data_IF_893903854044
#
_entry.id   IF_893903854044
#
_cell.length_a   1.000
_cell.length_b   1.000
_cell.length_c   1.000
_cell.angle_alpha   90.00
_cell.angle_beta   90.00
_cell.angle_gamma   90.00
#
_symmetry.space_group_name_H-M   'P 1'
#
loop_
_entity.id
_entity.type
_entity.pdbx_description
1 polymer ?
#
# COMPACT_ATOMS: atom_id res chain seq x y z
N UNK A 1 -15.76 5.88 4.94
CA UNK A 1 -14.01 5.71 4.00
C UNK A 1 -13.48 6.68 4.42
N UNK A 2 -12.27 5.99 4.35
CA UNK A 2 -11.25 6.45 4.78
C UNK A 2 -10.05 6.95 3.91
N UNK A 3 -9.42 7.66 3.62
CA UNK A 3 -8.80 7.76 2.45
C UNK A 3 -7.76 6.91 1.75
N UNK A 4 -7.11 6.55 0.87
CA UNK A 4 -6.04 5.96 0.38
C UNK A 4 -4.83 6.46 1.17
N UNK A 5 -3.98 5.27 1.38
CA UNK A 5 -2.43 5.40 2.21
C UNK A 5 -2.00 6.32 1.15
N UNK A 6 -0.59 7.24 1.61
CA UNK A 6 0.20 7.60 0.59
C UNK A 6 1.77 7.18 0.96
N UNK A 7 1.47 6.05 -0.65
CA UNK A 7 3.12 5.58 -0.62
C UNK A 7 4.05 6.64 -1.17
N UNK A 8 5.34 5.87 -0.25
CA UNK A 8 6.43 7.07 -0.26
C UNK A 8 7.09 6.84 -1.89
N UNK A 9 7.15 7.80 -2.10
CA UNK A 9 7.67 7.73 -3.70
C UNK A 9 9.00 9.22 -3.79
N UNK A 10 10.13 8.81 -4.15
CA UNK A 10 11.54 9.47 -4.70
C UNK A 10 10.86 10.69 -5.36
N UNK A 11 11.75 12.72 -4.97
CA UNK A 11 10.84 13.32 -6.00
C UNK A 11 11.36 12.88 -7.50
N UNK A 12 12.03 12.01 -7.77
CA UNK A 12 12.60 11.67 -9.37
C UNK A 12 11.73 10.61 -9.67
N UNK A 13 11.11 9.81 -9.08
CA UNK A 13 10.15 8.74 -9.48
C UNK A 13 8.88 9.51 -10.08
N UNK A 14 8.35 10.89 -9.14
CA UNK A 14 7.16 11.71 -9.37
C UNK A 14 7.79 12.08 -10.50
N UNK A 15 8.70 13.07 -10.69
CA UNK A 15 9.09 14.00 -11.78
C UNK A 15 9.40 13.33 -12.69
N UNK A 16 9.40 12.27 -12.95
CA UNK A 16 9.66 10.78 -14.34
C UNK A 16 8.16 10.48 -14.61
N UNK A 17 7.18 10.26 -13.70
CA UNK A 17 6.11 9.95 -14.35
C UNK A 17 5.50 8.59 -13.79
N UNK A 18 6.41 8.55 -12.77
CA UNK A 18 6.46 6.98 -12.32
C UNK A 18 4.64 6.41 -11.37
N UNK A 19 3.96 7.73 -11.21
CA UNK A 19 3.10 7.74 -10.57
C UNK A 19 1.91 7.79 -11.03
N UNK A 20 0.42 6.95 -10.67
CA UNK A 20 -0.48 7.28 -11.66
C UNK A 20 -1.17 8.35 -11.38
N UNK A 21 -1.58 9.24 -11.96
CA UNK A 21 -2.84 10.44 -12.07
C UNK A 21 -3.83 9.59 -10.85
N UNK A 22 -4.10 10.42 -10.08
CA UNK A 22 -5.11 10.33 -8.70
C UNK A 22 -4.22 9.59 -7.49
N UNK A 23 -2.90 9.11 -8.16
CA UNK A 23 -2.15 8.26 -6.95
C UNK A 23 -1.94 9.04 -5.57
N UNK A 24 -1.87 8.30 -4.67
CA UNK A 24 -2.06 8.84 -3.04
C UNK A 24 -0.38 8.73 -3.04
N UNK A 25 0.31 9.87 -2.57
CA UNK A 25 1.67 9.74 -2.39
C UNK A 25 2.23 10.27 -1.22
N UNK A 26 3.33 9.62 -0.71
CA UNK A 26 4.34 11.17 0.26
C UNK A 26 5.48 11.32 -0.62
N UNK A 27 6.17 12.16 -0.37
CA UNK A 27 7.13 12.52 -1.09
C UNK A 27 7.91 13.69 -0.59
N UNK A 28 9.17 14.22 -0.84
CA UNK A 28 10.03 15.42 0.23
C UNK A 28 10.65 16.07 -0.94
N UNK A 29 11.27 17.12 -0.52
CA UNK A 29 12.29 18.34 -1.52
C UNK A 29 12.22 19.77 -0.51
N UNK A 30 12.96 20.30 -1.01
CA UNK A 30 13.75 21.86 -0.20
C UNK A 30 12.92 22.75 -1.06
N UNK A 31 12.06 23.40 -0.33
CA UNK A 31 11.07 24.50 -0.76
C UNK A 31 11.85 25.54 -1.53
N UNK A 32 11.90 25.95 -2.72
CA UNK A 32 12.34 26.71 -3.67
C UNK A 32 11.25 28.33 -3.80
N UNK A 33 10.02 28.07 -4.01
CA UNK A 33 9.41 29.31 -4.14
C UNK A 33 8.21 28.80 -3.97
N UNK A 34 7.17 29.86 -3.41
CA UNK A 34 5.73 30.11 -2.59
C UNK A 34 5.15 30.93 -3.52
N UNK A 35 3.88 30.42 -4.41
CA UNK A 35 3.54 31.58 -4.87
C UNK A 35 2.38 31.21 -4.23
N UNK A 36 2.25 32.73 -3.62
CA UNK A 36 0.76 32.36 -2.33
C UNK A 36 -0.96 32.71 -3.32
N UNK A 37 -0.40 33.62 -4.51
CA UNK A 37 -1.71 34.48 -5.42
C UNK A 37 -2.24 32.65 -6.08
N UNK A 38 -1.11 31.84 -6.25
CA UNK A 38 -1.62 30.62 -6.83
C UNK A 38 -1.78 28.95 -5.67
N UNK A 39 -1.76 29.65 -4.44
CA UNK A 39 -1.55 28.74 -3.67
C UNK A 39 -0.87 27.73 -4.31
N UNK A 40 0.45 27.54 -4.66
CA UNK A 40 1.45 27.01 -5.30
C UNK A 40 2.86 26.90 -4.66
N UNK A 41 3.73 25.91 -3.98
CA UNK A 41 4.52 25.28 -3.91
C UNK A 41 5.99 24.67 -4.79
N UNK A 42 6.92 25.00 -5.37
CA UNK A 42 8.00 24.35 -6.15
C UNK A 42 8.75 23.97 -5.08
N UNK A 43 8.83 22.38 -4.68
CA UNK A 43 10.18 22.03 -4.39
C UNK A 43 10.76 21.01 -4.90
N UNK A 44 12.06 21.30 -4.80
CA UNK A 44 13.32 20.30 -5.53
C UNK A 44 14.15 19.80 -4.66
N UNK A 45 14.58 18.22 -5.21
CA UNK A 45 15.15 17.67 -4.98
C UNK A 45 16.72 17.25 -5.87
N UNK A 46 18.13 17.44 -5.58
CA UNK A 46 18.67 16.65 -6.22
C UNK A 46 19.07 15.21 -6.14
N UNK A 47 19.07 14.64 -7.11
CA UNK A 47 19.62 13.26 -7.44
C UNK A 47 21.15 12.95 -8.66
N UNK A 48 22.02 12.85 -8.07
CA UNK A 48 23.25 12.55 -8.42
C UNK A 48 23.46 13.98 -9.31
N UNK A 49 23.93 14.14 -10.29
CA UNK A 49 23.85 15.47 -10.90
C UNK A 49 22.71 16.30 -11.53
N UNK A 50 21.44 15.77 -11.89
CA UNK A 50 20.41 16.16 -12.10
C UNK A 50 19.69 16.39 -11.10
N UNK A 51 18.60 17.71 -11.15
CA UNK A 51 17.78 18.82 -10.24
C UNK A 51 16.49 18.21 -10.26
N UNK A 52 15.66 17.94 -9.91
CA UNK A 52 13.83 17.15 -9.60
C UNK A 52 13.36 18.37 -9.01
N UNK A 53 12.28 18.56 -9.84
CA UNK A 53 11.19 19.40 -9.70
C UNK A 53 9.60 19.23 -8.85
N UNK A 54 9.40 19.45 -8.14
CA UNK A 54 8.25 18.90 -7.88
C UNK A 54 6.72 19.97 -7.69
N UNK A 55 5.81 20.25 -8.25
CA UNK A 55 4.78 21.40 -7.52
C UNK A 55 3.56 20.46 -7.23
N UNK A 56 3.36 21.61 -6.00
CA UNK A 56 2.98 21.41 -4.77
C UNK A 56 1.46 22.23 -4.84
N UNK A 57 0.09 21.65 -5.01
CA UNK A 57 -1.23 23.07 -4.63
C UNK A 57 -1.40 22.77 -2.59
N UNK A 58 -1.17 24.07 -2.72
CA UNK A 58 -0.99 24.27 -1.13
C UNK A 58 -2.87 24.67 -0.18
N UNK A 59 -3.54 24.77 -1.25
CA UNK A 59 -5.33 25.45 -0.66
C UNK A 59 -5.59 24.73 0.24
N UNK A 60 -5.31 23.36 0.28
CA UNK A 60 -6.02 23.07 1.63
C UNK A 60 -4.77 22.88 3.05
N UNK A 61 -3.80 23.24 2.97
CA UNK A 61 -2.16 23.38 4.21
C UNK A 61 -2.26 24.90 4.22
N UNK A 62 -2.70 25.96 3.68
CA UNK A 62 -2.95 27.31 4.41
C UNK A 62 -3.54 28.02 5.38
N UNK A 63 -3.36 28.34 6.15
CA UNK A 63 -2.06 29.14 6.42
C UNK A 63 -1.03 28.01 6.62
N UNK A 64 0.45 28.48 5.89
CA UNK A 64 1.25 27.38 6.53
C UNK A 64 3.14 28.20 6.97
N UNK A 65 3.66 28.62 7.58
CA UNK A 65 5.18 28.80 7.75
C UNK A 65 5.94 28.89 6.19
N UNK A 66 6.03 29.34 5.09
CA UNK A 66 7.14 28.82 4.18
C UNK A 66 8.21 29.11 4.60
N UNK A 67 8.98 28.41 4.57
CA UNK A 67 10.48 28.70 4.94
C UNK A 67 11.29 28.44 3.56
N UNK A 68 11.85 29.01 3.12
CA UNK A 68 12.86 28.85 1.93
C UNK A 68 14.31 28.35 1.89
N UNK A 69 14.33 27.44 1.14
CA UNK A 69 15.19 26.40 1.37
C UNK A 69 15.28 25.62 2.75
N UNK A 70 14.22 25.09 3.42
CA UNK A 70 14.42 24.11 4.06
C UNK A 70 13.78 23.03 3.48
N UNK A 71 13.46 21.68 4.56
CA UNK A 71 13.11 20.23 3.47
C UNK A 71 11.68 20.42 4.30
N UNK A 72 10.88 20.09 3.30
CA UNK A 72 9.42 19.84 3.38
C UNK A 72 9.29 17.98 2.97
N UNK A 73 8.26 17.52 3.76
CA UNK A 73 7.69 16.27 3.85
C UNK A 73 5.86 16.39 2.96
N UNK A 74 5.29 16.56 1.73
CA UNK A 74 4.14 16.45 1.37
C UNK A 74 3.34 15.07 1.44
N UNK A 75 2.36 14.87 1.92
CA UNK A 75 1.49 14.05 1.50
C UNK A 75 0.01 14.56 0.89
N UNK A 76 -0.10 13.89 -0.52
CA UNK A 76 -1.21 14.49 -1.25
C UNK A 76 -1.35 13.43 -2.10
N UNK A 77 -2.43 13.90 -3.38
CA UNK A 77 -3.04 13.32 -4.68
C UNK A 77 -1.87 14.03 -5.20
N UNK A 78 -1.47 13.02 -6.35
CA UNK A 78 -0.64 13.47 -7.92
C UNK A 78 -2.19 13.91 -8.73
N UNK A 79 -2.25 15.58 -9.54
CA UNK A 79 -2.94 15.30 -10.53
C UNK A 79 -2.58 15.97 -11.49
N UNK A 80 -3.08 15.82 -12.98
CA UNK A 80 -1.93 15.79 -13.84
C UNK A 80 -3.04 17.24 -14.73
N UNK A 81 -2.05 18.40 -14.39
CA UNK A 81 -2.69 19.50 -15.09
C UNK A 81 -2.05 19.65 -16.43
N UNK A 82 -2.56 21.10 -17.17
CA UNK A 82 -1.99 21.31 -18.93
C UNK A 82 -0.93 22.07 -18.12
N UNK A 83 0.21 21.17 -18.42
CA UNK A 83 1.48 21.67 -17.97
C UNK A 83 2.23 21.32 -17.44
N UNK A 84 1.51 20.08 -16.80
CA UNK A 84 2.42 18.68 -15.31
C UNK A 84 1.74 18.35 -14.49
N UNK A 85 2.19 17.24 -13.79
CA UNK A 85 1.88 16.89 -12.42
C UNK A 85 2.27 17.78 -11.38
N UNK A 86 1.28 18.00 -10.65
CA UNK A 86 0.93 18.64 -9.52
C UNK A 86 0.05 17.87 -8.10
N UNK A 87 1.18 17.90 -6.83
CA UNK A 87 0.22 17.09 -5.97
C UNK A 87 -0.53 18.10 -4.91
N UNK A 88 -1.86 17.60 -5.15
CA UNK A 88 -2.18 18.52 -4.24
C UNK A 88 -2.39 17.87 -2.51
N UNK A 89 -1.98 18.82 -1.64
CA UNK A 89 -1.21 18.85 -0.40
C UNK A 89 -2.50 18.59 0.47
N UNK A 90 -2.52 17.46 1.08
CA UNK A 90 -3.41 17.52 2.64
C UNK A 90 -2.88 17.78 3.51
N UNK A 91 -0.92 17.04 3.64
CA UNK A 91 -0.29 17.85 4.77
C UNK A 91 1.17 18.20 4.10
N UNK A 92 1.19 19.19 4.87
CA UNK A 92 2.91 19.93 4.15
C UNK A 92 3.80 19.96 5.56
N UNK A 93 4.69 19.56 5.84
CA UNK A 93 5.71 20.12 6.63
C UNK A 93 6.57 20.27 6.58
N UNK A 94 7.41 21.17 7.44
CA UNK A 94 8.74 21.36 7.25
C UNK A 94 9.60 20.09 8.25
N UNK A 95 10.42 19.97 7.86
CA UNK A 95 11.42 18.80 8.56
C UNK A 95 12.62 19.03 8.26
N UNK A 96 12.90 20.13 8.67
CA UNK A 96 14.25 21.13 8.38
C UNK A 96 15.18 20.06 9.51
N UNK A 97 16.36 19.55 9.49
CA UNK A 97 17.43 18.70 10.03
C UNK A 97 16.82 17.02 9.93
N UNK A 98 15.84 16.75 9.09
CA UNK A 98 15.70 15.35 9.23
C UNK A 98 17.05 15.44 7.96
N UNK A 99 17.41 13.70 8.92
CA UNK A 99 18.60 13.05 8.25
C UNK A 99 17.62 12.02 6.89
N UNK A 100 17.93 13.32 5.73
CA UNK A 100 18.00 12.48 4.65
C UNK A 100 18.00 11.11 4.01
N UNK A 101 19.32 10.94 4.19
CA UNK A 101 20.23 10.07 3.67
C UNK A 101 19.42 8.51 4.26
N UNK A 102 18.88 8.51 5.58
CA UNK A 102 18.30 7.61 6.39
C UNK A 102 16.75 7.14 5.74
N UNK A 103 15.89 8.35 5.47
CA UNK A 103 14.95 8.22 5.26
C UNK A 103 15.25 7.66 4.09
N UNK A 104 15.38 8.18 2.98
CA UNK A 104 15.70 7.12 1.64
C UNK A 104 16.44 5.77 1.87
N UNK A 105 16.98 5.43 2.71
CA UNK A 105 17.45 3.86 3.02
C UNK A 105 16.19 3.52 3.58
N UNK A 106 15.51 3.85 4.81
CA UNK A 106 14.03 3.55 5.27
C UNK A 106 13.23 2.98 4.69
N UNK A 107 12.93 3.59 3.51
CA UNK A 107 12.05 3.62 2.06
C UNK A 107 12.73 2.37 1.17
N UNK A 108 13.80 2.50 1.20
CA UNK A 108 14.27 1.47 0.28
C UNK A 108 13.97 -0.32 0.75
N UNK A 109 14.23 -0.21 2.65
CA UNK A 109 14.38 -1.52 3.31
C UNK A 109 12.60 -1.75 3.54
N UNK A 110 12.02 -0.65 3.36
CA UNK A 110 10.16 -1.35 3.68
C UNK A 110 10.14 -1.54 2.68
N UNK A 111 10.44 -0.88 0.96
CA UNK A 111 9.98 -1.47 -0.40
C UNK A 111 10.50 -3.24 -0.64
N UNK A 112 11.36 -3.41 -0.19
CA UNK A 112 12.21 -4.64 0.29
C UNK A 112 11.23 -5.46 0.82
N UNK A 113 11.23 -5.38 1.82
CA UNK A 113 10.36 -6.35 2.53
C UNK A 113 9.03 -6.26 2.54
N UNK A 114 8.24 -5.62 1.36
CA UNK A 114 7.28 -5.91 0.97
C UNK A 114 7.28 -6.61 -0.51
N UNK A 115 8.33 -6.18 -1.41
CA UNK A 115 8.24 -7.30 -2.53
C UNK A 115 8.51 -8.56 -1.99
N UNK A 116 9.84 -9.09 -0.86
CA UNK A 116 9.78 -10.25 -0.75
C UNK A 116 8.60 -11.26 0.13
N UNK A 117 8.00 -10.46 0.87
CA UNK A 117 6.49 -10.91 1.55
C UNK A 117 5.73 -11.29 0.09
N UNK A 118 5.23 -10.56 -1.08
CA UNK A 118 4.20 -10.46 -2.03
C UNK A 118 4.74 -12.13 -2.91
N UNK A 119 6.15 -11.69 -2.76
CA UNK A 119 6.91 -13.06 -3.73
C UNK A 119 6.66 -14.42 -3.18
N UNK A 120 6.61 -14.35 -1.75
CA UNK A 120 6.48 -15.14 -0.66
C UNK A 120 4.74 -15.88 -0.61
N UNK A 121 4.00 -15.57 -1.14
CA UNK A 121 2.44 -15.28 -1.01
C UNK A 121 2.23 -15.80 -2.62
N UNK A 122 2.66 -15.41 -3.35
CA UNK A 122 2.42 -16.25 -5.01
C UNK A 122 3.26 -17.42 -5.38
N UNK A 123 3.97 -17.90 -4.53
CA UNK A 123 4.68 -19.21 -4.54
C UNK A 123 3.71 -20.38 -3.59
N UNK A 124 2.85 -19.99 -2.97
CA UNK A 124 2.43 -21.10 -2.08
C UNK A 124 0.12 -21.51 -3.02
N UNK A 125 0.67 -20.87 -4.12
CA UNK A 125 -0.49 -21.35 -5.27
C UNK A 125 -0.20 -22.86 -5.74
N UNK A 126 -0.74 -24.01 -5.08
CA UNK A 126 -0.52 -25.15 -5.64
C UNK A 126 -1.23 -25.51 -6.36
N UNK A 127 -0.74 -26.07 -7.73
CA UNK A 127 -1.24 -26.12 -8.90
C UNK A 127 -2.56 -27.12 -8.64
N UNK A 128 -3.84 -27.15 -8.29
CA UNK A 128 -4.73 -27.87 -8.26
C UNK A 128 -5.15 -28.71 -9.65
N UNK A 129 -4.03 -30.14 -8.77
CA UNK A 129 -4.59 -31.40 -10.02
C UNK A 129 -4.59 -32.62 -8.87
N UNK A 130 -5.28 -32.43 -7.92
CA UNK A 130 -6.07 -33.48 -7.20
C UNK A 130 -6.82 -34.82 -7.82
N UNK A 131 -6.36 -35.68 -8.60
CA UNK A 131 -7.02 -36.77 -8.91
C UNK A 131 -8.66 -37.30 -8.05
N UNK A 132 -9.22 -37.42 -8.54
CA UNK A 132 -10.69 -37.73 -8.01
C UNK A 132 -10.87 -38.70 -7.37
N UNK A 133 -10.72 -38.71 -5.86
CA UNK A 133 -10.80 -40.58 -4.98
C UNK A 133 -12.30 -40.95 -5.58
N UNK A 134 -12.56 -42.25 -5.91
CA UNK A 134 -13.54 -42.95 -6.73
C UNK A 134 -13.59 -43.60 -5.44
N UNK A 135 -14.90 -43.12 -4.09
CA UNK A 135 -15.76 -43.86 -3.37
C UNK A 135 -16.42 -45.09 -3.67
N UNK A 136 -15.89 -46.11 -3.20
CA UNK A 136 -16.92 -47.55 -3.69
C UNK A 136 -18.52 -46.95 -2.73
N UNK A 137 -19.60 -47.06 -3.80
CA UNK A 137 -21.09 -47.16 -3.65
C UNK A 137 -21.49 -47.91 -2.23
N UNK A 138 -22.21 -47.48 -1.21
CA UNK A 138 -22.85 -48.71 -0.53
C UNK A 138 -24.46 -49.30 -0.85
N UNK A 139 -23.67 -50.06 -0.30
CA UNK A 139 -25.18 -51.12 -1.06
C UNK A 139 -26.41 -50.50 0.01
N UNK A 140 -27.59 -50.49 -0.50
CA UNK A 140 -28.52 -50.21 0.24
C UNK A 140 -29.08 -51.56 1.23
N UNK A 141 -29.65 -51.18 2.61
CA UNK A 141 -29.89 -52.41 3.45
C UNK A 141 -31.22 -53.33 2.92
N UNK A 142 -31.09 -54.55 3.24
CA UNK A 142 -32.11 -54.98 2.61
C UNK A 142 -33.32 -55.24 3.83
N UNK A 143 -34.44 -55.16 3.84
CA UNK A 143 -35.72 -55.87 4.68
C UNK A 143 -35.31 -56.72 5.62
N UNK A 144 -35.07 -57.53 6.70
CA UNK A 144 -35.10 -58.20 7.28
C UNK A 144 -36.30 -58.43 8.46
N UNK A 145 -37.93 -58.56 8.40
CA UNK A 145 -38.59 -58.72 9.74
C UNK A 145 -38.39 -58.89 10.87
N UNK A 146 -39.22 -59.01 12.02
CA UNK A 146 -39.14 -59.38 13.14
C UNK A 146 -39.56 -61.18 13.00
N UNK A 147 -39.00 -62.00 14.29
CA UNK A 147 -39.84 -63.20 14.75
C UNK A 147 -39.38 -63.34 16.45
N UNK A 148 -39.98 -63.48 17.19
CA UNK A 148 -39.61 -63.63 18.59
C UNK A 148 -39.70 -65.38 18.90
N UNK A 149 -38.66 -64.78 20.79
CA UNK A 149 -38.59 -66.02 21.65
C UNK A 149 -37.10 -66.37 21.91
N UNK A 150 -37.03 -66.69 23.33
CA UNK A 150 -37.85 -66.79 23.72
C UNK A 150 -36.75 -67.27 25.44
N UNK A 151 -37.47 -67.00 26.87
CA UNK A 151 -36.89 -66.86 27.88
C UNK A 151 -35.88 -67.67 28.50
N UNK A 152 -35.29 -67.11 29.93
CA UNK A 152 -34.73 -68.14 30.80
C UNK A 152 -33.16 -67.93 31.39
N UNK A 153 -32.63 -67.73 32.31
CA UNK A 153 -32.91 -67.90 33.70
C UNK A 153 -31.74 -67.10 34.21
N UNK A 154 -32.20 -66.74 35.57
CA UNK A 154 -31.54 -65.95 36.83
C UNK A 154 -30.59 -67.29 37.37
N UNK A 155 -29.81 -66.82 38.73
CA UNK A 155 -29.34 -66.14 39.34
C UNK A 155 -27.98 -66.17 39.21
N UNK A 156 -26.78 -65.44 39.94
CA UNK A 156 -26.37 -65.27 41.50
C UNK A 156 -25.73 -64.01 41.40
N UNK A 157 -25.90 -63.00 42.34
CA UNK A 157 -25.58 -63.06 43.59
C UNK A 157 -26.42 -61.98 44.19
#
# INVERSE_FOLDING_TARGET
MLPKPGIYYFPWEVSAGQVPDGGTLRTFGRLCLYDVAQSRVTLRAQHGSDEHQILVCTKLVEPFQAQVDSMYLVLGELEHQDGGSVVKARVLTCVEGMNLPLLEQAVREQRRYQQERDGSQQQATVPDSCPPETFPEAKPPGDARATAGKTQDLPQE
#
